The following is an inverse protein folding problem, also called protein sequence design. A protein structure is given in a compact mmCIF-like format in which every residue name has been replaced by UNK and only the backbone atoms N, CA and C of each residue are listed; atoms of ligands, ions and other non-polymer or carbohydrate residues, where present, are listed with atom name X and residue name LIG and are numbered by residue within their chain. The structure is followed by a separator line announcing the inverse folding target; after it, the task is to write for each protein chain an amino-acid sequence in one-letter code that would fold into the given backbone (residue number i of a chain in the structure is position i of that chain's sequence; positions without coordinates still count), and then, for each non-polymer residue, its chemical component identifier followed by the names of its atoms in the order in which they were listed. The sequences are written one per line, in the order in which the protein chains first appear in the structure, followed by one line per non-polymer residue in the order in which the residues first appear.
data_IF_741625980186
#
_entry.id   IF_741625980186
#
_cell.length_a   1.000
_cell.length_b   1.000
_cell.length_c   1.000
_cell.angle_alpha   90.00
_cell.angle_beta   90.00
_cell.angle_gamma   90.00
#
_symmetry.space_group_name_H-M   'P 1'
#
loop_
_entity.id
_entity.type
_entity.pdbx_description
1 polymer ?
#
# COMPACT_ATOMS: atom_id res chain seq x y z
N UNK A 1 -15.35 40.26 -4.97
CA UNK A 1 -14.43 40.21 -4.02
C UNK A 1 -13.62 39.29 -3.93
N UNK A 2 -12.67 39.10 -3.84
CA UNK A 2 -12.23 37.27 -3.29
C UNK A 2 -12.20 37.06 -2.08
N UNK A 3 -12.73 35.49 -1.97
CA UNK A 3 -13.09 35.33 -0.32
C UNK A 3 -11.93 35.09 0.70
N UNK A 4 -11.68 35.82 1.70
CA UNK A 4 -11.09 35.49 2.76
C UNK A 4 -10.78 34.11 2.84
N UNK A 5 -8.94 33.55 2.84
CA UNK A 5 -8.53 32.52 2.62
C UNK A 5 -8.15 32.11 4.04
N UNK A 6 -8.72 30.97 4.26
CA UNK A 6 -8.98 30.20 5.74
C UNK A 6 -7.10 29.94 5.90
N UNK A 7 -6.98 29.71 7.16
CA UNK A 7 -5.71 29.35 7.42
C UNK A 7 -4.12 30.23 7.15
N UNK A 8 -4.40 31.58 6.89
CA UNK A 8 -3.61 32.07 5.72
C UNK A 8 -1.99 32.00 6.28
N UNK A 9 -2.15 31.85 7.99
CA UNK A 9 -0.79 31.79 7.90
C UNK A 9 0.11 30.26 8.27
N UNK A 10 -0.88 29.16 7.98
CA UNK A 10 -0.68 27.69 7.31
C UNK A 10 0.72 27.62 6.70
N UNK A 11 0.56 28.10 5.59
CA UNK A 11 1.88 28.57 4.40
C UNK A 11 2.97 28.72 4.98
N UNK A 12 3.34 29.65 6.09
CA UNK A 12 4.07 30.41 6.81
C UNK A 12 5.07 29.68 7.67
N UNK A 13 3.93 28.16 7.97
CA UNK A 13 5.20 27.24 9.25
C UNK A 13 5.63 26.45 8.38
N UNK A 14 6.94 26.46 8.90
CA UNK A 14 7.98 25.30 7.60
C UNK A 14 7.47 24.00 8.27
N UNK A 15 6.87 23.69 9.49
CA UNK A 15 6.66 22.05 9.67
C UNK A 15 5.15 22.18 10.91
N UNK A 16 4.26 20.86 10.00
CA UNK A 16 3.05 21.13 10.14
C UNK A 16 3.08 19.12 10.82
N UNK A 17 1.90 19.00 11.70
CA UNK A 17 1.73 17.99 12.47
C UNK A 17 0.28 17.32 12.11
N UNK A 18 0.30 16.76 12.01
CA UNK A 18 -1.17 15.32 11.83
C UNK A 18 -1.55 14.10 12.31
N UNK A 19 -2.69 13.71 11.64
CA UNK A 19 -2.60 12.24 11.39
C UNK A 19 -3.31 11.90 10.06
N UNK A 20 -3.40 10.58 9.77
CA UNK A 20 -4.11 10.20 8.67
C UNK A 20 -5.23 8.95 9.07
N UNK A 21 -6.04 9.04 8.23
CA UNK A 21 -6.94 7.73 8.78
C UNK A 21 -6.87 7.38 6.87
N UNK A 22 -7.04 5.95 6.70
CA UNK A 22 -7.13 5.60 5.17
C UNK A 22 -7.57 4.47 5.10
N UNK A 23 -8.40 4.38 4.17
CA UNK A 23 -9.00 2.83 3.54
C UNK A 23 -7.99 2.30 2.79
N UNK A 24 -7.31 0.93 2.39
CA UNK A 24 -6.24 -0.29 1.55
C UNK A 24 -7.14 -0.48 1.11
N UNK A 25 -6.44 -0.90 -0.05
CA UNK A 25 -6.94 -2.51 -1.21
C UNK A 25 -5.70 -2.87 -1.29
N UNK A 26 -5.43 -4.12 -0.50
CA UNK A 26 -3.88 -4.65 -0.83
C UNK A 26 -4.09 -6.08 -2.13
N UNK A 27 -2.91 -6.08 -2.86
CA UNK A 27 -3.29 -6.80 -4.21
C UNK A 27 -1.68 -7.49 -4.06
N UNK A 28 -1.42 -8.20 -4.95
CA UNK A 28 -0.38 -9.30 -5.44
C UNK A 28 -0.27 -9.03 -6.66
N UNK A 29 0.84 -8.34 -7.14
CA UNK A 29 1.09 -8.81 -8.81
C UNK A 29 1.88 -9.96 -9.11
N UNK A 30 1.36 -11.15 -9.65
CA UNK A 30 1.16 -12.67 -9.96
C UNK A 30 1.87 -12.75 -11.38
N UNK A 31 3.56 -12.90 -11.63
CA UNK A 31 4.06 -13.98 -12.62
C UNK A 31 3.80 -14.64 -12.38
N UNK A 32 3.22 -15.46 -13.38
CA UNK A 32 2.87 -17.54 -12.94
C UNK A 32 4.35 -17.69 -13.84
N UNK A 33 4.90 -18.90 -13.23
CA UNK A 33 5.98 -19.80 -14.14
C UNK A 33 5.76 -20.40 -15.22
N UNK A 34 6.67 -20.24 -16.44
CA UNK A 34 5.89 -20.54 -17.79
C UNK A 34 6.24 -22.20 -17.95
N UNK A 35 6.54 -22.82 -17.19
CA UNK A 35 6.63 -23.93 -16.46
C UNK A 35 5.70 -24.50 -16.50
N UNK A 36 5.02 -24.27 -16.07
CA UNK A 36 3.38 -24.68 -15.64
C UNK A 36 2.19 -24.01 -16.76
N UNK A 37 2.52 -22.99 -17.70
CA UNK A 37 1.97 -22.94 -18.61
C UNK A 37 1.69 -23.81 -19.15
N UNK A 38 2.61 -24.93 -19.84
CA UNK A 38 2.61 -25.83 -20.65
C UNK A 38 1.61 -27.55 -20.28
N UNK A 39 1.83 -27.15 -19.05
CA UNK A 39 0.52 -28.63 -18.65
C UNK A 39 -0.64 -27.88 -18.25
N UNK A 40 -1.49 -29.18 -18.45
CA UNK A 40 -3.17 -28.57 -17.47
C UNK A 40 -2.88 -28.41 -16.17
N UNK A 41 -2.43 -27.01 -15.77
CA UNK A 41 -1.72 -26.92 -14.39
C UNK A 41 -2.40 -25.69 -13.75
N UNK A 42 -1.74 -25.74 -12.50
CA UNK A 42 -2.73 -24.83 -11.72
C UNK A 42 -2.53 -23.27 -11.66
N UNK A 43 -2.78 -22.17 -12.25
CA UNK A 43 -2.54 -20.72 -12.19
C UNK A 43 -3.23 -19.98 -10.65
N UNK A 44 -2.41 -19.41 -10.30
CA UNK A 44 -2.52 -18.08 -9.00
C UNK A 44 -3.69 -17.05 -9.97
N UNK A 45 -4.42 -16.39 -8.93
CA UNK A 45 -4.89 -15.58 -9.26
C UNK A 45 -5.42 -14.65 -8.26
N UNK A 46 -5.03 -13.28 -8.15
CA UNK A 46 -5.80 -12.86 -6.54
C UNK A 46 -7.41 -12.35 -7.43
N UNK A 47 -7.46 -12.12 -6.44
CA UNK A 47 -9.34 -12.18 -6.97
C UNK A 47 -10.40 -11.40 -5.73
N UNK A 48 -9.96 -11.30 -4.68
CA UNK A 48 -11.07 -10.38 -3.69
C UNK A 48 -10.01 -9.33 -3.31
N UNK A 49 -10.65 -8.74 -3.19
CA UNK A 49 -9.73 -6.85 -3.05
C UNK A 49 -10.87 -6.79 -1.60
N UNK A 50 -10.11 -6.93 -0.84
CA UNK A 50 -10.72 -6.82 1.22
C UNK A 50 -10.17 -5.22 0.96
N UNK A 51 -10.87 -4.33 1.59
CA UNK A 51 -10.78 -3.46 2.26
C UNK A 51 -10.02 -3.42 3.46
N UNK A 52 -8.77 -2.66 3.60
CA UNK A 52 -8.17 -2.65 5.00
C UNK A 52 -8.09 -1.22 5.73
N UNK A 53 -7.36 -0.81 6.67
CA UNK A 53 -7.09 0.42 7.63
C UNK A 53 -5.88 1.11 7.35
N UNK A 54 -5.52 2.36 7.38
CA UNK A 54 -3.90 2.48 7.45
C UNK A 54 -4.56 4.08 8.74
N UNK A 55 -3.59 3.67 9.70
CA UNK A 55 -3.08 5.02 10.59
C UNK A 55 -1.80 5.52 10.81
N UNK A 56 -1.54 6.65 10.43
CA UNK A 56 -0.24 7.37 10.02
C UNK A 56 -0.67 8.62 10.89
N UNK A 57 0.88 9.23 10.91
CA UNK A 57 1.10 10.25 11.96
C UNK A 57 1.36 11.22 10.97
N UNK A 58 1.35 12.29 10.50
CA UNK A 58 1.67 13.06 9.23
C UNK A 58 3.20 14.38 9.98
N UNK A 59 3.90 14.14 9.60
CA UNK A 59 5.09 15.22 9.45
C UNK A 59 5.46 15.48 8.10
N UNK A 60 4.92 16.51 8.01
CA UNK A 60 4.90 17.67 6.71
C UNK A 60 6.07 18.63 6.71
N UNK A 61 7.50 18.56 6.15
CA UNK A 61 8.64 19.59 6.38
C UNK A 61 8.50 20.43 4.74
N UNK A 62 8.23 21.79 4.91
CA UNK A 62 7.68 22.91 3.86
C UNK A 62 9.61 22.80 3.47
N UNK A 63 9.48 22.82 2.25
CA UNK A 63 11.24 22.94 1.19
C UNK A 63 11.04 24.05 1.20
N UNK A 64 9.67 24.14 0.01
CA UNK A 64 9.78 25.65 -0.68
C UNK A 64 8.27 25.84 -1.14
N UNK A 65 7.95 26.74 -1.92
CA UNK A 65 6.54 27.48 -2.23
C UNK A 65 6.14 25.89 -2.80
N UNK A 66 6.36 25.19 -3.24
CA UNK A 66 5.92 24.34 -4.20
C UNK A 66 5.69 23.26 -3.92
N UNK A 67 7.27 23.07 -2.82
CA UNK A 67 8.12 21.63 -2.40
C UNK A 67 7.58 21.76 -1.08
N UNK A 68 6.93 19.76 0.01
CA UNK A 68 6.82 19.66 0.92
C UNK A 68 7.65 18.29 0.83
N UNK A 69 8.40 18.04 2.18
CA UNK A 69 8.73 16.49 2.33
C UNK A 69 7.89 15.76 3.54
N UNK A 70 7.40 14.46 3.21
CA UNK A 70 6.87 14.42 3.86
C UNK A 70 7.06 13.07 4.39
N UNK A 71 6.62 12.67 5.95
CA UNK A 71 7.35 11.62 6.52
C UNK A 71 5.84 11.41 7.32
N UNK A 72 5.13 9.70 7.16
CA UNK A 72 4.18 8.86 7.52
C UNK A 72 4.24 7.91 8.21
N UNK A 73 5.29 8.12 9.45
CA UNK A 73 5.28 7.17 9.78
C UNK A 73 4.12 6.12 10.61
N UNK A 74 3.66 4.92 10.29
CA UNK A 74 2.03 4.19 10.84
C UNK A 74 2.10 3.00 10.76
N UNK A 75 0.62 2.24 10.81
CA UNK A 75 0.69 0.94 10.22
C UNK A 75 -0.70 1.05 9.76
N UNK A 76 -0.59 0.00 8.72
CA UNK A 76 -1.25 -0.89 7.60
C UNK A 76 -2.12 -2.07 8.06
N UNK A 77 -3.60 -2.74 8.03
CA UNK A 77 -3.67 -3.65 8.37
C UNK A 77 -4.86 -4.04 7.07
N UNK A 78 -4.45 -4.79 6.30
CA UNK A 78 -5.43 -5.80 5.55
C UNK A 78 -5.02 -7.34 5.42
N UNK A 79 -5.92 -7.81 4.19
CA UNK A 79 -6.44 -8.93 3.98
C UNK A 79 -5.80 -9.01 2.37
N UNK A 80 -5.65 -9.89 1.73
CA UNK A 80 -5.05 -10.75 0.53
C UNK A 80 -5.34 -12.06 0.45
N UNK A 81 -6.22 -12.51 -0.53
CA UNK A 81 -6.54 -13.67 -1.04
C UNK A 81 -6.15 -14.02 -2.34
N UNK A 82 -5.68 -15.14 -2.17
CA UNK A 82 -5.03 -16.08 -3.15
C UNK A 82 -5.63 -17.29 -3.44
N UNK A 83 -6.55 -17.02 -4.83
CA UNK A 83 -7.10 -18.33 -5.63
C UNK A 83 -6.34 -18.82 -6.49
N UNK A 84 -6.76 -20.40 -6.83
CA UNK A 84 -6.15 -21.07 -7.46
C UNK A 84 -7.14 -21.76 -8.55
N UNK A 85 -7.06 -21.86 -9.91
CA UNK A 85 -7.84 -22.11 -10.63
C UNK A 85 -6.60 -23.22 -10.96
N UNK A 86 -7.66 -24.76 -11.53
CA UNK A 86 -7.44 -25.70 -12.24
C UNK A 86 -8.46 -26.10 -13.64
N UNK A 87 -7.82 -26.69 -14.69
CA UNK A 87 -8.63 -26.75 -15.66
C UNK A 87 -9.74 -25.38 -16.11
N UNK A 88 -9.62 -23.96 -15.64
CA UNK A 88 -10.66 -23.00 -15.50
C UNK A 88 -11.64 -23.54 -14.84
N UNK A 89 -11.61 -24.08 -13.55
CA UNK A 89 -12.16 -23.99 -12.20
C UNK A 89 -11.50 -23.84 -10.96
N UNK A 90 -12.29 -23.15 -10.24
CA UNK A 90 -11.71 -22.84 -8.98
C UNK A 90 -11.63 -24.22 -8.28
N UNK A 91 -10.10 -24.13 -7.87
CA UNK A 91 -9.42 -25.15 -7.06
C UNK A 91 -10.12 -24.68 -5.45
N UNK A 92 -10.16 -25.73 -4.76
CA UNK A 92 -11.24 -25.04 -3.60
C UNK A 92 -10.30 -24.53 -2.59
N UNK A 93 -9.10 -24.30 -2.52
CA UNK A 93 -7.66 -23.75 -2.00
C UNK A 93 -7.69 -22.35 -1.47
N UNK A 94 -8.72 -21.68 -0.86
CA UNK A 94 -8.42 -20.00 -1.08
C UNK A 94 -7.07 -20.10 0.37
N UNK A 95 -5.88 -19.21 -0.37
CA UNK A 95 -5.07 -19.17 0.52
C UNK A 95 -5.48 -17.38 0.45
N UNK A 96 -5.42 -17.36 2.78
CA UNK A 96 -5.54 -15.88 2.91
C UNK A 96 -4.51 -15.30 3.74
N UNK A 97 -4.05 -14.53 2.97
CA UNK A 97 -2.72 -14.09 3.89
C UNK A 97 -3.36 -12.62 4.51
N UNK A 98 -3.52 -12.43 5.98
CA UNK A 98 -3.59 -11.33 6.73
C UNK A 98 -1.81 -11.04 6.76
N UNK A 99 -2.02 -9.55 6.42
CA UNK A 99 -0.84 -8.60 6.56
C UNK A 99 -0.90 -7.38 7.45
N UNK A 100 0.22 -6.77 8.64
CA UNK A 100 -0.23 -6.19 9.05
C UNK A 100 1.01 -5.18 9.36
N UNK A 101 1.08 -4.16 8.45
CA UNK A 101 2.37 -3.26 8.19
C UNK A 101 2.98 -1.99 9.11
N UNK A 102 4.34 -2.50 9.81
CA UNK A 102 4.47 -1.14 10.26
C UNK A 102 5.06 -0.19 8.66
N UNK A 103 4.55 0.99 8.62
CA UNK A 103 5.20 1.82 7.59
C UNK A 103 5.79 2.93 7.63
N UNK A 104 7.09 3.08 6.64
CA UNK A 104 7.69 4.47 6.98
C UNK A 104 7.95 5.10 5.60
N UNK A 105 7.21 5.90 4.90
CA UNK A 105 6.83 6.54 4.06
C UNK A 105 7.89 8.04 3.92
N UNK A 106 8.41 7.78 2.88
CA UNK A 106 9.17 9.01 2.92
C UNK A 106 9.16 9.63 1.84
N UNK A 107 8.04 10.80 1.12
CA UNK A 107 7.69 11.12 0.16
C UNK A 107 7.94 12.36 -0.19
N UNK A 108 8.24 13.29 -1.44
CA UNK A 108 7.54 14.52 -1.92
C UNK A 108 6.81 14.93 -2.86
N UNK A 109 6.10 16.01 -1.72
CA UNK A 109 4.72 16.55 -2.25
C UNK A 109 4.85 18.04 -3.21
N UNK A 110 4.54 17.80 -4.04
CA UNK A 110 4.74 18.78 -5.02
C UNK A 110 3.34 19.95 -4.87
N UNK A 111 2.99 20.94 -4.82
CA UNK A 111 2.24 21.77 -4.29
C UNK A 111 1.88 22.43 -6.05
N UNK A 112 0.21 22.69 -6.71
CA UNK A 112 -0.31 23.51 -7.40
C UNK A 112 -0.49 24.53 -6.65
N UNK A 113 -0.78 26.11 -7.49
CA UNK A 113 -1.42 27.04 -7.08
C UNK A 113 -2.39 27.17 -6.09
N UNK A 114 -2.98 28.10 -4.41
CA UNK A 114 -3.96 27.64 -3.56
C UNK A 114 -4.98 28.47 -4.56
N UNK A 115 -5.98 27.62 -4.73
CA UNK A 115 -7.30 28.25 -5.75
C UNK A 115 -7.77 28.93 -4.17
N UNK A 116 -8.05 29.73 -3.62
CA UNK A 116 -8.88 30.34 -2.62
C UNK A 116 -8.56 29.25 -0.96
N UNK A 117 -9.34 28.18 -1.09
CA UNK A 117 -9.30 27.14 -0.08
C UNK A 117 -9.23 26.08 -0.59
N UNK A 118 -8.39 25.71 -1.70
CA UNK A 118 -8.60 24.44 -2.46
C UNK A 118 -6.78 24.45 -2.86
N UNK A 119 -5.83 23.40 -2.58
CA UNK A 119 -4.56 23.48 -2.99
C UNK A 119 -4.40 22.07 -4.04
N UNK A 120 -4.26 21.54 -5.29
CA UNK A 120 -4.34 20.16 -5.28
C UNK A 120 -2.58 20.28 -5.22
N UNK A 121 -2.52 18.81 -5.35
CA UNK A 121 -1.01 18.32 -5.61
C UNK A 121 -0.77 17.24 -5.84
N UNK A 122 0.60 16.89 -6.31
CA UNK A 122 1.37 15.13 -6.21
C UNK A 122 2.44 14.72 -5.58
N UNK A 123 2.12 13.79 -5.39
CA UNK A 123 3.19 13.06 -4.38
C UNK A 123 4.10 11.99 -5.14
N UNK A 124 5.37 11.71 -4.57
CA UNK A 124 6.12 10.44 -4.75
C UNK A 124 7.26 9.93 -3.93
N UNK A 125 7.55 8.85 -3.75
CA UNK A 125 8.52 8.81 -2.94
C UNK A 125 8.84 7.23 -2.63
N UNK A 126 9.41 6.79 -1.41
CA UNK A 126 9.31 5.55 -1.09
C UNK A 126 8.85 5.31 0.36
N UNK A 127 8.74 3.86 0.08
CA UNK A 127 7.55 4.19 1.68
C UNK A 127 8.27 2.01 1.64
N UNK A 128 9.08 2.27 3.32
CA UNK A 128 10.14 1.25 4.07
C UNK A 128 8.72 0.65 4.86
N UNK A 129 8.59 -0.88 4.39
CA UNK A 129 7.03 -1.51 4.73
C UNK A 129 8.23 -3.19 5.41
N UNK A 130 7.63 -3.39 6.97
CA UNK A 130 7.74 -4.53 7.54
C UNK A 130 6.72 -5.33 7.84
N UNK A 131 6.22 -6.36 7.05
CA UNK A 131 4.80 -7.18 7.82
C UNK A 131 5.23 -7.67 9.27
N UNK A 132 4.85 -7.39 9.92
CA UNK A 132 4.68 -8.43 11.31
C UNK A 132 3.77 -9.19 11.35
N UNK A 133 2.71 -9.52 10.80
CA UNK A 133 1.98 -11.22 10.78
C UNK A 133 3.06 -11.54 9.79
N UNK A 134 3.70 -11.42 9.25
CA UNK A 134 3.98 -12.70 8.03
C UNK A 134 5.16 -13.82 9.00
N UNK A 135 4.31 -14.83 8.45
CA UNK A 135 4.51 -16.08 9.96
C UNK A 135 5.67 -16.64 9.35
N UNK A 136 6.78 -17.13 10.07
CA UNK A 136 8.44 -17.67 9.66
C UNK A 136 7.82 -19.41 9.71
N UNK A 137 7.04 -19.82 10.21
CA UNK A 137 7.07 -21.45 10.31
C UNK A 137 5.37 -21.78 9.33
N UNK A 138 5.84 -22.68 8.89
CA UNK A 138 4.33 -23.44 8.04
C UNK A 138 4.04 -24.23 9.21
N UNK A 139 2.42 -23.64 9.35
CA UNK A 139 0.88 -24.19 10.65
C UNK A 139 0.38 -25.24 10.09
N UNK A 140 0.64 -26.76 10.41
CA UNK A 140 0.51 -27.68 10.10
C UNK A 140 -1.17 -28.44 9.67
N UNK A 141 -1.79 -27.22 11.07
CA UNK A 141 -2.72 -26.92 11.27
C UNK A 141 -3.87 -26.38 10.24
N UNK A 142 -3.30 -25.19 9.78
CA UNK A 142 -3.47 -24.13 8.45
C UNK A 142 -3.36 -24.39 7.30
N UNK A 143 -3.09 -24.93 6.24
CA UNK A 143 -2.55 -25.03 5.03
C UNK A 143 -2.07 -24.06 4.36
N UNK A 144 -1.08 -23.36 5.11
CA UNK A 144 -0.15 -22.45 4.15
C UNK A 144 0.80 -22.73 2.99
N UNK A 145 0.42 -22.72 1.79
CA UNK A 145 1.51 -23.00 1.11
C UNK A 145 2.54 -21.84 0.45
N UNK A 146 2.29 -20.68 0.99
CA UNK A 146 2.98 -19.88 0.38
C UNK A 146 3.39 -18.74 1.32
N UNK A 147 4.66 -18.42 1.52
CA UNK A 147 5.51 -17.26 2.85
C UNK A 147 6.27 -16.12 2.40
N UNK A 148 5.44 -14.91 2.57
CA UNK A 148 6.16 -13.65 2.43
C UNK A 148 6.97 -13.38 3.18
N UNK A 149 8.65 -12.47 2.60
CA UNK A 149 9.52 -11.65 2.98
C UNK A 149 8.70 -10.84 4.01
N UNK A 150 9.02 -10.32 4.90
CA UNK A 150 9.05 -9.02 5.68
C UNK A 150 9.36 -7.99 5.53
N UNK A 151 10.56 -7.51 5.30
CA UNK A 151 10.78 -6.70 4.45
C UNK A 151 10.41 -6.22 3.47
N UNK A 152 9.98 -5.22 2.90
CA UNK A 152 9.97 -5.06 1.51
C UNK A 152 10.20 -3.15 1.44
N UNK A 153 10.71 -2.68 0.26
CA UNK A 153 10.86 -1.48 0.19
C UNK A 153 9.75 -1.14 -1.41
N UNK A 154 8.74 -0.01 -1.01
CA UNK A 154 8.00 -0.11 -1.84
C UNK A 154 8.15 1.72 -2.91
N UNK A 155 7.82 1.64 -4.15
CA UNK A 155 7.69 2.99 -4.63
C UNK A 155 6.11 3.50 -4.59
N UNK A 156 5.89 5.17 -4.07
CA UNK A 156 4.43 5.06 -4.05
C UNK A 156 4.36 6.65 -4.98
N UNK A 157 3.68 6.26 -5.54
CA UNK A 157 3.12 7.82 -6.44
C UNK A 157 1.01 7.89 -5.87
N UNK A 158 0.64 9.67 -6.26
CA UNK A 158 -0.48 9.94 -5.78
C UNK A 158 -0.53 11.31 -6.08
N UNK A 159 -1.53 11.54 -5.98
CA UNK A 159 -2.11 12.73 -6.27
C UNK A 159 -3.88 13.31 -4.87
N UNK A 160 -3.69 14.55 -4.65
CA UNK A 160 -4.53 14.36 -3.74
C UNK A 160 -4.76 16.27 -3.64
N UNK A 161 -6.10 16.62 -3.07
CA UNK A 161 -6.68 17.86 -2.77
C UNK A 161 -6.53 18.10 -1.27
N UNK A 162 -5.71 19.47 -0.96
CA UNK A 162 -6.22 19.79 0.46
C UNK A 162 -6.83 20.90 0.32
N UNK A 163 -7.86 20.81 0.90
CA UNK A 163 -9.18 21.68 1.67
C UNK A 163 -8.57 22.55 2.99
N UNK A 164 -8.76 23.80 2.65
CA UNK A 164 -8.32 24.79 4.28
C UNK A 164 -9.53 25.29 4.33
N UNK A 165 -9.70 24.05 5.74
CA UNK A 165 -11.45 24.66 6.61
C UNK A 165 -10.91 25.67 7.33
N UNK A 166 -11.92 26.19 8.42
CA UNK A 166 -11.78 27.19 9.05
C UNK A 166 -10.91 26.86 10.38
N UNK A 167 -10.59 25.40 10.93
CA UNK A 167 -9.73 25.15 11.96
C UNK A 167 -8.73 24.31 11.72
N UNK A 168 -8.61 23.53 10.36
CA UNK A 168 -7.66 22.45 10.01
C UNK A 168 -8.09 22.36 8.66
N UNK A 169 -6.73 21.89 8.05
CA UNK A 169 -6.53 21.61 6.82
C UNK A 169 -6.90 20.08 6.42
N UNK A 170 -7.80 19.24 5.87
CA UNK A 170 -8.52 18.18 5.14
C UNK A 170 -7.48 18.36 3.68
N UNK A 171 -6.64 16.93 4.38
CA UNK A 171 -6.20 16.14 2.25
C UNK A 171 -6.98 15.11 1.98
N UNK A 172 -7.06 14.91 1.14
CA UNK A 172 -8.13 13.84 0.36
C UNK A 172 -7.06 13.50 -0.77
N UNK A 173 -5.85 12.16 -0.42
CA UNK A 173 -5.44 11.83 -1.42
C UNK A 173 -5.44 10.30 -1.90
N UNK A 174 -5.50 10.13 -3.59
CA UNK A 174 -5.48 8.65 -3.93
C UNK A 174 -4.22 8.19 -4.11
N UNK A 175 -3.64 7.09 -3.80
CA UNK A 175 -1.99 6.54 -4.07
C UNK A 175 -1.99 5.19 -4.34
N UNK A 176 -0.89 4.75 -4.85
CA UNK A 176 -0.60 3.24 -5.06
C UNK A 176 0.55 3.16 -4.70
N UNK A 177 0.77 2.39 -4.24
CA UNK A 177 2.23 1.91 -3.75
C UNK A 177 2.64 0.29 -4.13
N UNK A 178 4.05 0.29 -4.67
CA UNK A 178 4.31 -0.92 -5.20
C UNK A 178 5.55 -1.47 -4.81
N UNK A 179 5.39 -2.53 -4.47
CA UNK A 179 6.90 -3.23 -4.13
C UNK A 179 7.82 -3.93 -5.07
N UNK A 180 9.05 -3.28 -4.73
CA UNK A 180 10.25 -3.55 -5.57
C UNK A 180 10.51 -4.77 -5.31
N UNK A 181 10.37 -5.56 -4.49
CA UNK A 181 11.10 -6.61 -4.36
C UNK A 181 10.05 -7.99 -4.79
N UNK A 182 10.79 -9.19 -5.13
CA UNK A 182 9.92 -10.28 -4.99
C UNK A 182 9.55 -10.77 -3.71
N UNK A 183 8.71 -10.45 -2.76
CA UNK A 183 8.11 -10.91 -1.49
C UNK A 183 8.03 -12.68 -1.22
N UNK A 184 8.25 -12.84 -2.25
CA UNK A 184 7.81 -14.60 -2.22
C UNK A 184 9.37 -15.28 -1.61
N UNK A 185 8.98 -16.01 -0.52
CA UNK A 185 9.95 -17.49 -0.02
C UNK A 185 10.41 -18.32 -1.12
N UNK A 186 11.66 -18.39 -1.39
CA UNK A 186 11.92 -19.70 -2.06
C UNK A 186 11.82 -21.06 -1.17
N UNK A 187 11.03 -21.36 -0.83
CA UNK A 187 10.71 -22.40 0.27
C UNK A 187 9.40 -23.02 -0.19
N UNK A 188 9.60 -24.23 -0.97
CA UNK A 188 8.00 -25.14 -0.99
C UNK A 188 7.67 -25.46 0.39
N UNK A 189 6.32 -26.10 0.99
CA UNK A 189 5.94 -26.33 1.25
C UNK A 189 5.53 -27.65 1.68
N UNK A 190 6.31 -28.48 2.79
CA UNK A 190 6.20 -29.97 2.31
C UNK A 190 5.06 -30.74 2.07
N UNK A 191 5.11 -31.22 1.41
CA UNK A 191 3.87 -32.46 0.28
C UNK A 191 3.26 -31.18 -0.61
N UNK A 192 3.33 -29.94 -0.68
CA UNK A 192 2.49 -29.14 -2.05
C UNK A 192 3.73 -28.29 -2.56
N UNK A 193 4.89 -28.69 -3.66
CA UNK A 193 5.23 -27.56 -3.82
C UNK A 193 4.88 -27.07 -5.33
N UNK A 194 3.74 -27.78 -6.22
CA UNK A 194 2.55 -27.41 -6.74
C UNK A 194 2.49 -25.77 -6.82
N UNK A 195 1.84 -25.36 -5.68
CA UNK A 195 1.67 -23.86 -5.39
C UNK A 195 2.47 -23.02 -5.59
N UNK A 196 3.84 -23.66 -5.29
CA UNK A 196 4.62 -22.86 -5.06
C UNK A 196 5.33 -22.50 -6.24
N UNK A 197 5.80 -23.69 -7.13
CA UNK A 197 6.48 -23.91 -8.20
C UNK A 197 5.48 -23.41 -9.66
N UNK A 198 4.32 -22.84 -9.32
CA UNK A 198 3.67 -21.87 -10.28
C UNK A 198 3.86 -20.51 -10.18
N UNK A 199 4.05 -19.77 -9.16
CA UNK A 199 4.86 -18.56 -9.39
C UNK A 199 6.02 -18.35 -9.44
N UNK A 200 6.43 -17.17 -10.36
CA UNK A 200 7.75 -16.90 -10.61
C UNK A 200 8.33 -16.08 -10.25
N UNK A 201 7.46 -14.98 -9.89
CA UNK A 201 7.55 -13.75 -8.78
C UNK A 201 6.16 -13.21 -8.42
N UNK A 202 6.54 -12.68 -7.24
CA UNK A 202 5.26 -12.17 -6.62
C UNK A 202 5.27 -10.69 -6.07
N UNK A 203 4.91 -9.43 -6.31
CA UNK A 203 5.15 -8.38 -6.14
C UNK A 203 4.04 -7.82 -5.31
N UNK A 204 3.74 -7.01 -4.57
CA UNK A 204 3.00 -6.29 -3.83
C UNK A 204 2.32 -5.09 -4.14
N UNK A 205 1.62 -4.96 -4.29
CA UNK A 205 0.36 -3.85 -5.05
C UNK A 205 -0.77 -3.46 -4.31
N UNK A 206 -0.87 -1.64 -3.35
CA UNK A 206 -1.61 -1.29 -2.48
C UNK A 206 -2.38 -0.43 -3.01
N UNK A 207 -3.13 -0.07 -2.92
CA UNK A 207 -4.05 1.19 -3.46
C UNK A 207 -4.58 2.01 -1.83
N UNK A 208 -4.59 3.04 -1.85
CA UNK A 208 -4.95 3.71 -0.68
C UNK A 208 -5.65 4.86 -0.72
N UNK A 209 -6.26 5.01 -0.51
CA UNK A 209 -7.38 6.55 -0.38
C UNK A 209 -7.05 6.92 1.49
N UNK A 210 -6.58 8.06 1.52
CA UNK A 210 -5.93 8.50 3.02
C UNK A 210 -6.90 9.74 3.33
N UNK A 211 -7.16 10.38 4.37
CA UNK A 211 -7.67 11.55 4.81
C UNK A 211 -6.48 11.89 5.88
N UNK A 212 -5.96 13.03 5.52
CA UNK A 212 -4.91 13.97 6.61
C UNK A 212 -5.43 14.81 7.27
N UNK A 213 -5.63 14.83 8.51
CA UNK A 213 -5.57 16.07 9.40
C UNK A 213 -4.42 16.69 9.93
N UNK A 214 -4.02 18.18 9.51
CA UNK A 214 -3.09 19.10 9.94
C UNK A 214 -3.38 20.32 10.05
#
# INVERSE_FOLDING_TARGET
MPKPKNESWYDDKPLHFGFTLGTNLMDFNIIPSQIHLASDSLYPHVSILNPGINIQIVSNLRISKYFDLRFLPGVSFGQRVVRYYKNKVIYNDQQKLESSFLEFPLLLKYKGARMNNLRPYVIGGLNFRYDLAGKKEFDDQKPIYIRIKRPDLYWEFGAGMDFYLTYFKLSIELKTSNGLGNVLVKEAAPGHPEFYNAIEKMKSQIWVLAFHFE
#
